data_IF_495402053532
#
_entry.id   IF_495402053532
#
_cell.length_a   1.000
_cell.length_b   1.000
_cell.length_c   1.000
_cell.angle_alpha   90.00
_cell.angle_beta   90.00
_cell.angle_gamma   90.00
#
_symmetry.space_group_name_H-M   'P 1'
#
loop_
_entity.id
_entity.type
_entity.pdbx_description
1 polymer ?
#
# COMPACT_ATOMS: atom_id res chain seq x y z
N UNK A 1 -19.30 20.72 11.79
CA UNK A 1 -19.40 21.71 10.71
C UNK A 1 -18.42 20.54 10.10
N UNK A 2 -18.38 20.31 8.84
CA UNK A 2 -18.11 19.01 8.00
C UNK A 2 -16.74 19.85 7.23
N UNK A 3 -15.76 19.50 7.76
CA UNK A 3 -14.22 19.90 6.74
C UNK A 3 -14.69 19.12 5.20
N UNK A 4 -15.16 19.61 4.36
CA UNK A 4 -14.51 19.20 3.10
C UNK A 4 -13.51 18.61 2.90
N UNK A 5 -12.71 17.20 2.94
CA UNK A 5 -11.77 16.68 2.84
C UNK A 5 -11.72 16.70 1.49
N UNK A 6 -11.12 17.22 0.88
CA UNK A 6 -10.80 17.10 -0.26
C UNK A 6 -9.95 15.53 -0.72
N UNK A 7 -11.47 14.37 -1.10
CA UNK A 7 -10.74 13.42 -1.70
C UNK A 7 -10.03 13.32 -2.83
N UNK A 8 -8.66 13.80 -2.86
CA UNK A 8 -8.24 13.68 -3.82
C UNK A 8 -7.99 12.05 -4.51
N UNK A 9 -8.36 12.02 -5.94
CA UNK A 9 -8.12 11.30 -7.07
C UNK A 9 -7.11 11.18 -8.27
N UNK A 10 -6.85 9.82 -8.52
CA UNK A 10 -6.34 9.56 -9.75
C UNK A 10 -6.27 8.35 -10.29
N UNK A 11 -6.38 8.63 -11.60
CA UNK A 11 -6.50 7.35 -12.64
C UNK A 11 -5.38 6.90 -13.59
N UNK A 12 -5.21 5.93 -13.31
CA UNK A 12 -4.27 5.08 -14.16
C UNK A 12 -4.75 4.04 -15.20
N UNK A 13 -4.47 4.39 -16.10
CA UNK A 13 -4.33 3.39 -17.67
C UNK A 13 -4.19 1.83 -17.08
N UNK A 14 -4.40 0.76 -17.52
CA UNK A 14 -3.63 -0.46 -17.28
C UNK A 14 -2.56 -0.73 -18.02
N UNK A 15 -2.18 -1.37 -16.52
CA UNK A 15 -0.48 -1.51 -16.82
C UNK A 15 0.52 -0.46 -16.62
N UNK A 16 -0.29 0.98 -15.80
CA UNK A 16 0.84 2.31 -15.14
C UNK A 16 1.27 1.18 -13.71
N UNK A 17 2.72 1.78 -13.83
CA UNK A 17 3.28 1.71 -12.72
C UNK A 17 2.73 2.51 -11.55
N UNK A 18 1.61 2.60 -10.25
CA UNK A 18 1.28 3.57 -9.44
C UNK A 18 2.88 3.71 -8.61
N UNK A 19 3.43 2.77 -8.14
CA UNK A 19 4.76 3.29 -7.44
C UNK A 19 5.37 1.76 -7.38
N UNK A 20 7.34 1.96 -7.29
CA UNK A 20 8.38 0.74 -7.41
C UNK A 20 8.49 0.41 -5.86
N UNK A 21 8.99 -1.00 -5.89
CA UNK A 21 9.27 -1.91 -5.10
C UNK A 21 10.66 -0.81 -4.63
N UNK A 22 10.77 -0.59 -3.19
CA UNK A 22 11.82 -0.16 -2.25
C UNK A 22 12.13 1.38 -2.61
N UNK A 23 10.67 2.06 -3.37
CA UNK A 23 10.81 4.02 -3.26
C UNK A 23 10.01 3.90 -1.80
N UNK A 24 10.50 4.92 -1.31
CA UNK A 24 10.15 5.83 -0.64
C UNK A 24 8.62 6.41 -0.90
N UNK A 25 7.74 6.45 0.14
CA UNK A 25 6.21 6.82 -0.17
C UNK A 25 5.51 7.29 1.04
N UNK A 26 4.99 8.01 1.00
CA UNK A 26 4.44 8.75 2.43
C UNK A 26 2.36 8.16 2.04
N UNK A 27 2.06 8.06 1.41
CA UNK A 27 0.97 7.57 0.70
C UNK A 27 0.29 6.50 0.58
N UNK A 28 -0.99 5.94 0.94
CA UNK A 28 -1.88 5.13 0.85
C UNK A 28 -3.02 5.24 -0.48
N UNK A 29 -3.53 4.16 -1.25
CA UNK A 29 -4.43 4.36 -1.69
C UNK A 29 -5.79 3.57 -1.62
N UNK A 30 -7.04 3.93 -1.70
CA UNK A 30 -8.76 2.67 -2.38
C UNK A 30 -8.54 2.94 -3.11
N UNK A 31 -8.83 1.86 -3.84
CA UNK A 31 -9.51 1.21 -5.53
C UNK A 31 -10.60 1.48 -5.20
N UNK A 32 -11.34 2.32 -5.60
CA UNK A 32 -12.68 3.20 -6.45
C UNK A 32 -13.12 2.55 -7.44
N UNK A 33 -12.66 2.09 -8.18
CA UNK A 33 -12.49 1.36 -9.71
C UNK A 33 -11.63 0.50 -10.28
N UNK A 34 -11.50 -0.72 -11.07
CA UNK A 34 -10.46 -1.26 -11.48
C UNK A 34 -9.79 -1.97 -10.22
N UNK A 35 -8.64 -2.32 -10.69
CA UNK A 35 -7.87 -3.59 -9.97
C UNK A 35 -6.46 -2.91 -9.98
N UNK A 36 -5.63 -3.09 -8.95
CA UNK A 36 -4.08 -3.37 -8.72
C UNK A 36 -3.68 -4.73 -8.89
N UNK A 37 -2.56 -4.70 -9.61
CA UNK A 37 -1.67 -6.20 -9.18
C UNK A 37 -0.13 -5.31 -7.83
N UNK A 38 -0.08 -5.96 -7.30
CA UNK A 38 1.13 -6.32 -6.22
C UNK A 38 2.16 -7.20 -6.67
N UNK A 39 3.07 -6.76 -7.15
CA UNK A 39 4.02 -7.27 -7.66
C UNK A 39 5.35 -7.30 -7.22
N UNK A 40 6.23 -8.34 -6.62
CA UNK A 40 7.78 -8.23 -6.17
C UNK A 40 8.61 -8.96 -7.14
N UNK A 41 9.58 -7.84 -7.30
CA UNK A 41 10.82 -7.79 -7.96
C UNK A 41 12.04 -8.56 -7.09
N UNK A 42 11.89 -10.00 -8.14
CA UNK A 42 13.69 -10.52 -6.87
C UNK A 42 14.75 -10.22 -7.87
N UNK A 43 15.94 -10.60 -7.31
CA UNK A 43 17.18 -10.29 -7.46
C UNK A 43 17.63 -10.32 -9.23
N UNK A 44 16.70 -11.50 -9.71
CA UNK A 44 17.00 -12.08 -11.11
C UNK A 44 15.87 -11.30 -12.09
N UNK A 45 15.78 -10.34 -11.65
CA UNK A 45 14.01 -9.34 -12.65
C UNK A 45 12.95 -10.19 -12.55
N UNK A 46 12.95 -11.73 -11.99
CA UNK A 46 11.23 -12.42 -11.83
C UNK A 46 10.56 -11.61 -10.82
N UNK A 47 9.47 -11.43 -11.83
CA UNK A 47 8.36 -10.84 -11.35
C UNK A 47 7.32 -11.77 -10.54
N UNK A 48 7.08 -11.71 -9.20
CA UNK A 48 6.24 -12.51 -8.72
C UNK A 48 4.92 -11.79 -8.27
N UNK A 49 4.26 -12.31 -8.80
CA UNK A 49 2.31 -11.48 -8.23
C UNK A 49 2.00 -12.19 -7.25
N UNK A 50 2.24 -11.09 -5.68
CA UNK A 50 1.61 -11.81 -4.31
C UNK A 50 -0.20 -11.57 -4.40
N UNK A 51 -0.50 -10.64 -5.15
CA UNK A 51 -2.15 -10.68 -4.95
C UNK A 51 -2.43 -9.44 -6.25
N UNK A 52 -3.95 -9.29 -6.45
CA UNK A 52 -4.58 -8.48 -6.71
C UNK A 52 -6.05 -7.45 -5.74
N UNK A 53 -5.22 -6.35 -5.84
CA UNK A 53 -6.42 -5.28 -4.76
C UNK A 53 -7.26 -4.98 -5.51
N UNK A 54 -8.76 -5.43 -5.80
CA UNK A 54 -9.42 -4.78 -6.07
C UNK A 54 -10.73 -3.84 -5.51
N UNK A 55 -11.80 -3.79 -5.82
CA UNK A 55 -12.71 -1.99 -5.26
C UNK A 55 -12.78 -2.31 -3.67
N UNK A 56 -12.68 -0.98 -3.14
CA UNK A 56 -12.62 -0.83 -1.65
C UNK A 56 -11.28 -1.59 -0.67
N UNK A 57 -10.62 -2.21 -1.81
CA UNK A 57 -9.22 -2.47 -0.85
C UNK A 57 -7.96 -1.31 -0.74
N UNK A 58 -7.39 -1.40 -0.18
CA UNK A 58 -6.29 -1.17 0.54
C UNK A 58 -4.94 -1.31 -0.35
N UNK A 59 -4.19 -0.38 -0.59
CA UNK A 59 -2.39 -0.69 -0.57
C UNK A 59 -1.56 0.56 -0.84
N UNK A 60 -0.52 -0.03 0.07
CA UNK A 60 0.37 1.31 -0.04
C UNK A 60 0.25 1.96 1.04
N UNK A 61 -0.49 1.11 2.28
CA UNK A 61 -0.46 1.97 3.67
C UNK A 61 0.47 0.91 4.73
N UNK A 62 1.75 0.01 4.47
CA UNK A 62 2.78 -0.49 5.00
C UNK A 62 3.18 0.73 5.05
N UNK A 63 3.87 2.06 3.99
CA UNK A 63 4.67 2.87 4.11
C UNK A 63 4.42 3.52 4.71
N UNK A 64 3.15 3.83 4.88
CA UNK A 64 2.42 5.21 5.56
C UNK A 64 2.19 4.88 7.33
N UNK A 65 2.61 3.20 7.50
CA UNK A 65 2.31 3.13 9.32
C UNK A 65 3.67 3.17 9.51
N UNK A 66 4.98 2.85 8.96
CA UNK A 66 5.79 3.03 9.54
C UNK A 66 7.09 3.33 8.70
N UNK A 67 6.78 4.16 8.09
CA UNK A 67 7.59 5.19 7.66
C UNK A 67 8.60 4.25 6.68
N UNK A 68 8.47 2.89 6.18
CA UNK A 68 9.58 2.11 5.40
C UNK A 68 9.23 1.73 4.28
N UNK A 69 10.44 1.56 3.24
CA UNK A 69 10.11 1.60 1.94
C UNK A 69 8.95 0.64 1.68
N UNK A 70 8.98 0.52 -0.13
CA UNK A 70 7.42 0.36 -0.40
C UNK A 70 8.26 -1.54 -0.40
N UNK A 71 7.12 -2.42 0.08
CA UNK A 71 7.72 -4.06 -0.15
C UNK A 71 7.88 -4.77 -1.56
N UNK A 72 6.57 -4.00 -2.44
CA UNK A 72 6.24 -4.35 -3.65
C UNK A 72 6.01 -3.29 -4.52
N UNK A 73 6.28 -3.29 -5.83
CA UNK A 73 5.24 -2.57 -6.71
C UNK A 73 4.38 -2.63 -6.63
N UNK A 74 3.43 -1.55 -6.94
CA UNK A 74 1.52 -1.29 -7.42
C UNK A 74 1.56 -1.49 -9.25
N UNK A 75 1.30 -2.25 -9.73
CA UNK A 75 0.61 -2.30 -10.95
C UNK A 75 -1.24 -1.68 -10.89
N UNK A 76 -1.37 -1.13 -12.31
CA UNK A 76 -2.65 -0.98 -12.54
C UNK A 76 -3.49 -2.45 -13.27
N UNK A 77 -3.80 -3.01 -12.98
CA UNK A 77 -4.15 -4.52 -13.52
C UNK A 77 -5.25 -4.16 -14.84
N UNK A 78 -5.97 -3.28 -14.68
CA UNK A 78 -7.06 -2.57 -15.88
C UNK A 78 -6.96 -1.41 -15.38
N UNK A 79 -7.61 -0.21 -15.79
CA UNK A 79 -8.01 0.95 -16.26
C UNK A 79 -8.68 1.16 -14.67
N UNK A 80 -7.82 1.81 -13.78
CA UNK A 80 -8.35 2.37 -12.58
C UNK A 80 -8.11 3.44 -11.51
N UNK A 81 -9.35 3.85 -11.07
CA UNK A 81 -8.88 4.99 -10.23
C UNK A 81 -8.86 5.15 -8.58
N UNK A 82 -8.49 5.30 -8.37
CA UNK A 82 -7.94 5.57 -6.45
C UNK A 82 -8.18 6.46 -5.74
N UNK A 83 -8.52 6.55 -4.58
CA UNK A 83 -8.42 7.72 -3.75
C UNK A 83 -7.27 7.71 -3.14
N UNK A 84 -6.81 9.03 -3.04
CA UNK A 84 -5.17 8.94 -2.26
C UNK A 84 -5.48 9.34 -1.13
N UNK A 85 -4.76 8.53 0.24
CA UNK A 85 -4.54 8.70 1.46
C UNK A 85 -3.38 9.28 1.52
N UNK A 86 -3.18 10.60 2.11
CA UNK A 86 -1.98 11.43 2.81
C UNK A 86 -1.73 10.65 4.46
N UNK A 87 -0.24 10.65 3.84
CA UNK A 87 0.11 10.19 5.59
C UNK A 87 -0.13 10.89 6.75
N UNK A 88 -0.41 12.24 5.74
CA UNK A 88 -1.19 13.26 7.31
C UNK A 88 -2.69 13.01 7.44
N UNK A 89 -3.55 12.53 6.58
CA UNK A 89 -4.59 12.13 6.81
C UNK A 89 -4.48 10.82 7.49
N UNK A 90 -3.89 9.87 7.56
CA UNK A 90 -3.88 8.26 8.02
C UNK A 90 -3.46 8.98 9.40
N UNK A 91 -2.43 9.53 9.20
CA UNK A 91 -1.51 9.57 11.23
C UNK A 91 -3.02 11.02 11.77
N UNK A 92 -3.12 11.87 11.39
CA UNK A 92 -4.49 12.44 12.34
C UNK A 92 -5.81 11.31 12.47
N UNK A 93 -6.14 10.23 11.53
CA UNK A 93 -7.20 9.77 12.21
C UNK A 93 -6.45 8.29 13.12
N UNK A 94 -5.28 8.07 13.05
CA UNK A 94 -4.71 7.25 13.93
C UNK A 94 -4.67 8.15 15.01
N UNK A 95 -4.37 9.28 15.48
CA UNK A 95 -3.96 9.92 16.53
C UNK A 95 -5.38 9.95 17.18
N UNK A 96 -6.26 9.64 16.71
CA UNK A 96 -7.59 9.92 17.49
C UNK A 96 -8.44 8.58 18.05
N UNK A 97 -7.52 7.84 17.37
CA UNK A 97 -8.00 6.20 17.60
C UNK A 97 -7.32 5.48 19.22
N UNK A 98 -7.85 5.00 20.19
CA UNK A 98 -7.85 4.25 21.08
C UNK A 98 -6.29 3.55 20.99
N UNK A 99 -5.28 4.10 22.24
CA UNK A 99 -4.26 3.60 22.24
C UNK A 99 -3.84 2.52 22.33
N UNK A 100 -4.74 1.50 22.53
CA UNK A 100 -4.57 0.17 22.39
C UNK A 100 -4.73 0.01 21.02
N UNK A 101 -5.52 0.37 20.13
CA UNK A 101 -5.75 0.24 19.03
C UNK A 101 -4.61 0.50 17.72
N UNK A 102 -4.01 1.26 18.58
CA UNK A 102 -2.66 2.14 17.71
C UNK A 102 -1.53 0.89 18.05
N UNK A 103 -1.53 0.76 19.35
CA UNK A 103 -0.70 -0.47 19.70
C UNK A 103 -0.58 -1.59 18.86
N UNK A 104 -1.74 -2.30 18.73
CA UNK A 104 -2.40 -3.25 17.99
C UNK A 104 -2.02 -3.27 16.44
N UNK A 105 -2.21 -2.11 15.82
CA UNK A 105 -2.21 -2.10 14.02
C UNK A 105 -1.07 -1.89 13.96
N UNK A 106 0.49 -1.19 15.08
CA UNK A 106 1.80 -1.18 15.07
C UNK A 106 2.10 -2.67 14.84
N UNK A 107 1.76 -3.83 15.78
CA UNK A 107 2.53 -4.81 15.80
C UNK A 107 1.95 -5.99 14.78
N UNK A 108 0.53 -5.35 14.31
CA UNK A 108 0.30 -6.23 13.24
C UNK A 108 0.72 -5.69 11.64
N UNK A 109 1.02 -4.61 11.85
CA UNK A 109 2.11 -4.16 10.25
C UNK A 109 3.37 -4.38 10.58
N UNK A 110 4.47 -4.68 11.81
CA UNK A 110 5.43 -5.29 12.14
C UNK A 110 5.43 -6.81 11.58
N UNK A 111 4.33 -7.50 12.17
CA UNK A 111 4.09 -8.80 11.81
C UNK A 111 4.31 -8.95 10.33
N UNK A 112 3.07 -8.24 9.61
CA UNK A 112 2.82 -8.52 8.25
C UNK A 112 4.53 -7.99 7.29
N UNK A 113 5.23 -7.28 7.77
CA UNK A 113 6.56 -6.56 7.24
C UNK A 113 7.28 -8.18 6.94
N UNK A 114 7.86 -8.67 9.01
CA UNK A 114 8.70 -9.86 9.30
C UNK A 114 8.18 -11.01 8.16
N UNK A 115 6.66 -11.36 7.80
CA UNK A 115 6.24 -12.39 7.20
C UNK A 115 6.69 -12.15 6.05
N UNK A 116 6.60 -11.03 5.47
CA UNK A 116 7.01 -10.31 3.43
C UNK A 116 8.88 -10.33 3.19
N UNK A 117 9.62 -10.15 4.54
CA UNK A 117 11.04 -10.55 4.63
C UNK A 117 11.14 -11.41 4.69
N UNK A 118 10.72 -12.79 5.15
CA UNK A 118 10.80 -14.22 5.19
C UNK A 118 10.29 -15.26 4.00
N UNK A 119 9.52 -14.83 3.01
CA UNK A 119 8.91 -15.21 2.19
C UNK A 119 10.13 -14.61 1.00
N UNK A 120 10.62 -13.82 1.14
CA UNK A 120 12.17 -13.27 0.44
C UNK A 120 13.48 -14.07 0.31
N UNK A 121 13.52 -14.33 1.42
CA UNK A 121 15.30 -15.26 1.96
C UNK A 121 14.23 -16.55 1.71
N UNK A 122 13.02 -17.29 1.56
CA UNK A 122 12.88 -18.58 0.93
C UNK A 122 12.93 -18.81 -0.49
N UNK A 123 12.35 -17.20 -1.57
CA UNK A 123 12.58 -17.54 -2.74
C UNK A 123 13.78 -17.38 -3.11
N UNK A 124 15.00 -17.30 -2.30
CA UNK A 124 16.45 -17.58 -2.96
C UNK A 124 17.40 -18.06 -2.07
N UNK A 125 16.93 -19.34 -1.52
CA UNK A 125 17.32 -20.47 -1.53
C UNK A 125 17.49 -21.76 -2.48
#
# INVERSE_FOLDING_TARGET
MGHDVLIERKVFPQGDIIFKQGTTGHTAYIVQKGSVDIVREGDDEEQVLLGTVGVGGIFGEMAVIDDSPRMATARAAEPTTVIIITEQMFLNKLSKADPFIRGLMNIMADTIRSMGKKAHNELQK
#
